data_IF_741440875037
#
_entry.id   IF_741440875037
#
_cell.length_a   1.000
_cell.length_b   1.000
_cell.length_c   1.000
_cell.angle_alpha   90.00
_cell.angle_beta   90.00
_cell.angle_gamma   90.00
#
_symmetry.space_group_name_H-M   'P 1'
#
loop_
_entity.id
_entity.type
_entity.pdbx_description
1 polymer ?
#
# COMPACT_ATOMS: atom_id res chain seq x y z
N UNK A 1 -4.56 -20.08 -45.00
CA UNK A 1 -4.66 -18.70 -44.96
C UNK A 1 -5.80 -17.81 -44.05
N UNK A 2 -7.05 -18.69 -44.26
CA UNK A 2 -8.31 -17.70 -43.13
C UNK A 2 -7.90 -17.93 -41.70
N UNK A 3 -7.55 -19.02 -41.18
CA UNK A 3 -6.97 -19.26 -39.48
C UNK A 3 -5.80 -18.47 -39.10
N UNK A 4 -4.85 -17.69 -40.11
CA UNK A 4 -4.13 -16.86 -39.77
C UNK A 4 -4.70 -15.43 -39.73
N UNK A 5 -5.34 -14.79 -40.27
CA UNK A 5 -6.35 -13.95 -40.39
C UNK A 5 -7.02 -13.76 -38.87
N UNK A 6 -7.71 -15.13 -38.83
CA UNK A 6 -8.93 -14.91 -37.78
C UNK A 6 -8.17 -15.17 -36.15
N UNK A 7 -6.87 -15.62 -36.38
CA UNK A 7 -5.74 -15.78 -34.93
C UNK A 7 -5.15 -14.16 -35.19
N UNK A 8 -5.06 -13.01 -36.08
CA UNK A 8 -4.51 -11.89 -35.86
C UNK A 8 -5.49 -11.06 -35.05
N UNK A 9 -7.07 -11.22 -36.15
CA UNK A 9 -8.12 -10.40 -35.12
C UNK A 9 -7.92 -10.51 -33.90
N UNK A 10 -8.27 -11.87 -33.65
CA UNK A 10 -8.02 -12.33 -31.77
C UNK A 10 -7.30 -11.99 -31.19
N UNK A 11 -5.72 -12.25 -31.44
CA UNK A 11 -4.72 -11.09 -31.03
C UNK A 11 -4.82 -9.70 -30.87
N UNK A 12 -5.11 -9.39 -31.95
CA UNK A 12 -5.76 -7.81 -31.91
C UNK A 12 -6.45 -6.86 -31.34
N UNK A 13 -7.66 -8.04 -30.76
CA UNK A 13 -8.95 -7.47 -29.87
C UNK A 13 -8.56 -7.68 -28.50
N UNK A 14 -7.85 -8.70 -28.69
CA UNK A 14 -6.97 -9.13 -26.83
C UNK A 14 -5.71 -7.79 -26.70
N UNK A 15 -5.30 -7.10 -27.53
CA UNK A 15 -4.25 -6.30 -27.48
C UNK A 15 -5.10 -4.90 -27.45
N UNK A 16 -6.31 -4.65 -28.03
CA UNK A 16 -7.13 -3.62 -28.29
C UNK A 16 -7.92 -3.78 -26.45
N UNK A 17 -8.76 -4.70 -26.27
CA UNK A 17 -9.00 -4.57 -24.71
C UNK A 17 -8.25 -4.48 -23.65
N UNK A 18 -6.82 -4.94 -23.85
CA UNK A 18 -5.63 -4.50 -23.03
C UNK A 18 -5.27 -3.55 -22.92
N UNK A 19 -4.65 -2.52 -24.08
CA UNK A 19 -5.03 -1.04 -24.15
C UNK A 19 -5.87 -0.68 -23.40
N UNK A 20 -7.32 -0.92 -23.55
CA UNK A 20 -8.32 -0.16 -23.36
C UNK A 20 -8.59 0.16 -21.38
N UNK A 21 -8.21 -1.42 -21.10
CA UNK A 21 -8.20 -1.34 -19.87
C UNK A 21 -6.66 -1.15 -18.68
N UNK A 22 -6.01 -0.61 -19.47
CA UNK A 22 -4.51 -0.39 -18.64
C UNK A 22 -4.94 1.38 -17.85
N UNK A 23 -4.46 0.78 -17.00
CA UNK A 23 -4.76 2.44 -16.14
C UNK A 23 -3.59 3.36 -16.27
N UNK A 24 -4.68 4.84 -16.52
CA UNK A 24 -3.39 5.98 -16.78
C UNK A 24 -3.42 6.46 -15.93
N UNK A 25 -2.58 7.01 -15.21
CA UNK A 25 -2.06 8.06 -14.12
C UNK A 25 -2.70 9.83 -14.51
N UNK A 26 -3.63 10.28 -13.59
CA UNK A 26 -3.93 11.48 -14.02
C UNK A 26 -2.40 12.30 -13.47
N UNK A 27 -3.20 13.73 -13.82
CA UNK A 27 -2.22 14.29 -13.64
C UNK A 27 -2.00 14.72 -12.09
N UNK A 28 -0.37 14.43 -11.57
CA UNK A 28 0.37 15.04 -9.78
C UNK A 28 -0.11 16.18 -9.44
N UNK A 29 -1.29 16.41 -8.45
CA UNK A 29 -1.15 17.47 -7.62
C UNK A 29 0.18 17.95 -7.30
N UNK A 30 0.56 19.01 -7.31
CA UNK A 30 1.98 19.86 -7.33
C UNK A 30 2.80 19.73 -5.84
N UNK A 31 1.57 19.73 -5.09
CA UNK A 31 1.98 19.39 -3.42
C UNK A 31 1.66 18.27 -2.88
N UNK A 32 2.34 17.39 -1.81
CA UNK A 32 2.25 15.99 -1.01
C UNK A 32 0.31 16.67 -0.57
N UNK A 33 -0.54 15.84 -1.03
CA UNK A 33 -1.94 16.15 -0.21
C UNK A 33 -1.90 15.33 0.72
N UNK A 34 -1.79 16.44 1.74
CA UNK A 34 -1.99 15.74 3.32
C UNK A 34 -3.25 15.90 4.37
N UNK A 35 -3.76 15.21 5.30
CA UNK A 35 -5.01 15.54 6.17
C UNK A 35 -5.05 16.38 7.25
N UNK A 36 -5.50 16.99 7.72
CA UNK A 36 -5.73 18.21 8.58
C UNK A 36 -4.91 17.67 10.18
N UNK A 37 -4.16 17.38 9.72
CA UNK A 37 -3.14 16.45 11.74
C UNK A 37 -1.86 17.90 11.67
N UNK A 38 -2.28 18.38 13.09
CA UNK A 38 -1.38 19.48 13.55
C UNK A 38 -0.13 19.12 13.50
N UNK A 39 0.42 19.77 12.91
CA UNK A 39 2.41 19.78 12.33
C UNK A 39 2.60 18.71 11.35
N UNK A 40 1.47 18.31 10.74
CA UNK A 40 2.05 17.52 9.72
C UNK A 40 2.53 18.75 8.51
N UNK A 41 1.52 19.88 8.14
CA UNK A 41 2.18 20.21 6.97
C UNK A 41 3.90 20.80 7.38
N UNK A 42 4.13 21.15 8.73
CA UNK A 42 5.30 21.93 9.03
C UNK A 42 6.31 20.48 8.56
N UNK A 43 6.34 19.19 9.13
CA UNK A 43 7.27 18.31 8.99
C UNK A 43 7.24 18.28 7.06
N UNK A 44 6.02 17.68 6.62
CA UNK A 44 5.93 18.30 4.89
C UNK A 44 7.05 18.94 4.06
N UNK A 45 6.57 20.29 4.28
CA UNK A 45 7.63 21.19 4.06
C UNK A 45 8.70 21.46 4.61
N UNK A 46 9.50 20.86 5.67
CA UNK A 46 10.80 20.65 6.16
C UNK A 46 11.15 19.43 5.18
N UNK A 47 10.43 17.97 5.07
CA UNK A 47 10.36 17.12 4.28
C UNK A 47 11.08 17.82 2.74
N UNK A 48 10.32 18.55 2.10
CA UNK A 48 10.23 19.65 0.86
C UNK A 48 11.62 19.83 0.50
N UNK A 49 12.12 20.70 1.65
CA UNK A 49 13.19 21.66 1.36
C UNK A 49 14.50 20.91 1.56
N UNK A 50 14.72 19.85 2.20
CA UNK A 50 15.36 18.54 2.36
C UNK A 50 15.72 18.02 1.16
N UNK A 51 14.83 18.19 0.08
CA UNK A 51 14.88 17.81 -1.55
C UNK A 51 15.72 18.77 -2.39
N UNK A 52 16.71 18.79 -2.87
CA UNK A 52 17.28 20.61 -2.80
C UNK A 52 16.65 19.57 -4.89
N UNK A 53 16.65 20.74 -5.57
CA UNK A 53 16.06 20.78 -6.92
C UNK A 53 16.96 19.93 -8.02
N UNK A 54 18.57 20.50 -7.69
CA UNK A 54 19.51 19.66 -8.61
C UNK A 54 19.40 18.23 -7.88
N UNK A 55 19.45 17.35 -7.14
CA UNK A 55 19.17 16.15 -6.66
C UNK A 55 18.23 15.80 -7.56
N UNK A 56 17.00 16.19 -7.16
CA UNK A 56 15.75 15.44 -7.39
C UNK A 56 15.66 15.56 -9.27
N UNK A 57 16.24 16.38 -10.09
CA UNK A 57 16.40 16.74 -11.00
C UNK A 57 17.13 15.38 -11.59
N UNK A 58 18.80 15.41 -11.23
CA UNK A 58 19.16 14.16 -11.78
C UNK A 58 18.54 12.91 -11.53
N UNK A 59 17.91 12.60 -10.37
CA UNK A 59 17.59 11.62 -10.31
C UNK A 59 15.92 11.20 -11.07
N UNK A 60 15.69 12.49 -11.54
CA UNK A 60 14.44 12.02 -12.52
C UNK A 60 15.15 11.79 -14.26
N UNK A 61 16.17 12.41 -14.04
CA UNK A 61 17.08 11.89 -15.86
C UNK A 61 17.33 10.89 -15.84
N UNK A 62 18.04 10.19 -14.58
CA UNK A 62 18.15 8.78 -14.52
C UNK A 62 17.46 7.74 -14.44
N UNK A 63 16.11 8.06 -13.82
CA UNK A 63 14.66 7.13 -13.69
C UNK A 63 14.28 7.16 -15.49
N UNK A 64 14.29 8.46 -15.72
CA UNK A 64 13.78 8.31 -17.75
C UNK A 64 14.40 7.41 -18.25
N UNK A 65 15.66 7.69 -17.77
CA UNK A 65 16.79 6.82 -19.08
C UNK A 65 16.86 5.55 -18.73
N UNK A 66 16.47 4.63 -17.63
CA UNK A 66 16.73 3.66 -17.00
C UNK A 66 15.36 2.55 -17.36
N UNK A 67 14.25 3.60 -17.09
CA UNK A 67 13.12 3.13 -17.08
C UNK A 67 11.56 3.55 -17.83
N UNK A 68 10.89 2.53 -18.62
CA UNK A 68 10.26 2.63 -19.18
C UNK A 68 8.46 2.88 -17.88
N UNK A 69 8.69 4.20 -17.81
CA UNK A 69 7.38 4.82 -17.46
C UNK A 69 6.05 5.13 -18.28
N UNK A 70 5.00 5.13 -17.74
CA UNK A 70 3.52 5.21 -18.16
C UNK A 70 4.04 7.09 -17.69
N UNK A 71 2.92 7.75 -19.11
CA UNK A 71 2.43 8.78 -18.35
C UNK A 71 2.06 9.59 -17.33
N UNK A 72 2.76 10.40 -16.57
CA UNK A 72 2.81 10.60 -15.36
C UNK A 72 2.87 10.03 -14.07
N UNK A 73 3.69 8.23 -14.23
CA UNK A 73 3.53 7.65 -13.05
C UNK A 73 5.09 8.35 -12.56
N UNK A 74 5.92 8.64 -13.28
CA UNK A 74 7.09 9.22 -12.10
C UNK A 74 6.82 10.30 -10.92
N UNK A 75 5.48 11.01 -11.65
CA UNK A 75 5.37 12.26 -10.20
C UNK A 75 4.70 11.34 -9.38
N UNK A 76 3.92 10.36 -9.53
CA UNK A 76 2.45 9.41 -8.45
C UNK A 76 3.81 8.49 -7.64
N UNK A 77 4.92 8.13 -8.41
CA UNK A 77 5.72 7.28 -7.68
C UNK A 77 6.25 8.28 -6.97
N UNK A 78 7.09 9.72 -6.86
CA UNK A 78 7.78 10.34 -6.19
C UNK A 78 7.03 11.17 -5.27
N UNK A 79 6.13 11.40 -5.21
CA UNK A 79 4.48 11.98 -4.50
C UNK A 79 4.62 10.62 -2.96
N UNK A 80 4.80 9.46 -3.56
CA UNK A 80 4.41 8.36 -2.77
C UNK A 80 5.66 8.03 -2.02
N UNK A 81 6.56 8.23 -2.26
CA UNK A 81 8.22 8.56 -1.85
C UNK A 81 8.15 9.31 -0.69
N UNK A 82 7.74 10.87 -0.81
CA UNK A 82 7.92 11.32 0.08
C UNK A 82 6.60 11.04 0.79
N UNK A 83 5.92 10.89 0.97
CA UNK A 83 4.95 10.24 1.57
C UNK A 83 4.98 9.04 2.36
N UNK A 84 6.33 8.37 2.04
CA UNK A 84 6.89 7.45 2.57
C UNK A 84 7.91 7.99 3.73
N UNK A 85 8.90 8.92 3.14
CA UNK A 85 9.90 9.28 4.27
C UNK A 85 8.90 10.29 5.60
N UNK A 86 7.66 10.94 5.27
CA UNK A 86 6.17 11.34 6.26
C UNK A 86 6.43 10.34 7.20
N UNK A 87 6.49 9.02 6.58
CA UNK A 87 5.92 7.78 7.68
C UNK A 87 7.01 7.63 8.40
N UNK A 88 8.54 7.15 7.66
CA UNK A 88 9.82 7.03 8.21
C UNK A 88 10.37 8.18 9.49
N UNK A 89 9.73 9.46 9.65
CA UNK A 89 9.97 9.97 10.11
C UNK A 89 9.28 9.86 11.49
N UNK A 90 7.91 9.40 11.58
CA UNK A 90 7.00 9.30 12.41
C UNK A 90 7.26 7.71 13.07
N UNK A 91 7.35 6.78 12.41
CA UNK A 91 7.57 5.16 13.05
C UNK A 91 8.16 5.08 13.36
N UNK A 92 8.42 4.27 14.05
CA UNK A 92 10.08 3.13 14.91
C UNK A 92 10.34 2.61 13.53
N UNK A 93 8.93 1.58 12.93
CA UNK A 93 9.47 0.57 11.46
C UNK A 93 8.39 0.97 10.43
N UNK A 94 8.77 1.16 9.40
CA UNK A 94 7.96 1.55 8.28
C UNK A 94 8.43 0.59 7.33
N UNK A 95 7.99 -0.48 6.62
CA UNK A 95 8.50 -0.99 5.78
C UNK A 95 7.52 -0.50 4.37
N UNK A 96 8.49 -0.67 3.18
CA UNK A 96 8.05 -0.04 2.22
C UNK A 96 7.28 -1.03 1.06
N UNK A 97 5.72 -0.84 1.20
CA UNK A 97 4.98 -1.82 0.64
C UNK A 97 5.11 -2.17 -1.14
N UNK A 98 5.35 -0.94 -1.60
CA UNK A 98 5.29 -0.56 -3.19
C UNK A 98 6.67 -0.72 -3.78
N UNK A 99 6.98 -1.89 -4.44
CA UNK A 99 7.70 -2.13 -4.94
C UNK A 99 7.89 -0.70 -6.54
N UNK A 100 7.38 0.01 -6.97
CA UNK A 100 7.47 1.06 -7.82
C UNK A 100 7.93 2.15 -6.70
N UNK A 101 7.19 2.26 -6.13
CA UNK A 101 7.98 3.54 -4.85
C UNK A 101 9.21 3.03 -4.82
N UNK A 102 9.54 2.08 -4.43
CA UNK A 102 11.20 1.71 -4.06
C UNK A 102 12.25 1.36 -5.13
N UNK A 103 11.46 1.05 -6.24
CA UNK A 103 12.63 1.14 -7.34
C UNK A 103 13.45 2.44 -7.61
N UNK A 104 11.94 3.68 -6.97
CA UNK A 104 12.44 5.21 -7.38
C UNK A 104 13.61 5.54 -6.15
N UNK A 105 13.12 5.03 -5.11
CA UNK A 105 14.17 5.02 -4.11
C UNK A 105 15.38 4.08 -4.20
N UNK A 106 15.31 3.29 -4.92
CA UNK A 106 16.83 3.11 -5.52
C UNK A 106 17.30 3.87 -6.40
N UNK A 107 17.08 4.55 -7.19
CA UNK A 107 17.59 5.28 -8.18
C UNK A 107 18.17 6.67 -7.36
N UNK A 108 16.95 7.32 -6.22
CA UNK A 108 17.71 7.70 -5.04
C UNK A 108 19.09 7.25 -4.54
N UNK A 109 19.44 6.52 -3.67
CA UNK A 109 20.12 5.78 -3.23
C UNK A 109 21.32 5.88 -4.40
N UNK A 110 21.05 6.13 -5.88
CA UNK A 110 22.36 5.82 -6.39
C UNK A 110 23.82 7.04 -6.33
N UNK A 111 22.67 8.45 -5.83
CA UNK A 111 23.56 9.68 -5.22
C UNK A 111 23.16 9.77 -3.82
N UNK A 112 25.00 9.30 -3.65
CA UNK A 112 25.11 8.76 -1.98
C UNK A 112 25.06 9.85 -1.05
N UNK A 113 25.92 10.69 -1.71
CA UNK A 113 26.41 12.11 -1.17
C UNK A 113 24.95 12.81 -1.23
N UNK A 114 24.30 12.73 -1.78
CA UNK A 114 23.06 13.45 -1.66
C UNK A 114 21.73 13.53 -1.33
N UNK A 115 22.01 12.15 -1.42
CA UNK A 115 21.29 11.12 -0.27
C UNK A 115 21.34 11.51 1.38
N UNK A 116 22.77 11.23 1.55
CA UNK A 116 22.85 11.88 2.71
C UNK A 116 22.92 12.27 3.45
N UNK A 117 23.09 13.99 2.63
CA UNK A 117 22.89 15.34 2.80
C UNK A 117 21.25 15.09 3.16
N UNK A 118 20.43 15.08 2.09
CA UNK A 118 18.82 14.61 2.44
C UNK A 118 18.67 13.76 3.82
N UNK A 119 19.21 12.84 3.55
CA UNK A 119 18.89 12.12 4.69
C UNK A 119 18.75 12.96 6.53
N UNK A 120 20.69 13.35 6.47
CA UNK A 120 20.85 14.17 7.54
C UNK A 120 19.98 15.45 8.19
N UNK A 121 20.09 16.02 6.87
CA UNK A 121 18.73 17.15 6.90
C UNK A 121 17.72 17.12 7.30
N UNK A 122 16.88 16.53 7.04
CA UNK A 122 15.39 15.83 7.07
C UNK A 122 15.00 15.09 8.58
N UNK A 123 16.15 13.99 9.16
CA UNK A 123 15.86 12.60 10.00
C UNK A 123 16.93 13.25 11.00
N UNK A 124 17.71 13.69 10.82
CA UNK A 124 18.77 13.45 11.64
C UNK A 124 20.03 12.49 11.31
N UNK A 125 19.53 11.39 11.16
CA UNK A 125 20.71 10.59 10.49
C UNK A 125 20.65 10.11 9.36
N UNK A 126 21.05 9.38 8.44
CA UNK A 126 20.89 8.44 7.30
C UNK A 126 20.43 7.58 7.34
N UNK A 127 19.32 7.87 6.26
CA UNK A 127 17.77 6.72 6.46
C UNK A 127 18.66 5.73 5.58
N UNK A 128 18.76 3.99 6.32
CA UNK A 128 19.48 3.38 5.90
C UNK A 128 17.94 2.99 5.35
N UNK A 129 18.32 2.12 3.65
CA UNK A 129 17.35 1.06 2.86
C UNK A 129 17.60 0.09 3.48
N UNK A 130 16.55 -0.76 4.02
CA UNK A 130 16.96 -2.23 4.07
C UNK A 130 16.01 -2.73 2.94
N UNK A 131 16.52 -4.30 2.22
CA UNK A 131 15.37 -4.57 0.92
C UNK A 131 14.92 -5.70 1.23
N UNK A 132 13.51 -5.37 1.04
CA UNK A 132 12.76 -6.17 1.46
C UNK A 132 12.76 -7.11 0.98
N UNK A 133 13.32 -8.28 1.55
CA UNK A 133 13.74 -9.86 0.95
C UNK A 133 13.11 -10.67 1.34
N UNK A 134 11.66 -10.30 2.23
CA UNK A 134 10.55 -11.32 2.16
C UNK A 134 9.55 -10.41 0.61
N UNK A 135 9.20 -11.52 -0.25
CA UNK A 135 7.96 -10.88 -1.41
C UNK A 135 7.28 -11.14 -1.24
N UNK A 136 6.60 -11.27 0.21
CA UNK A 136 4.96 -11.56 0.72
C UNK A 136 5.12 -10.49 1.68
N UNK A 137 4.18 -9.50 1.89
CA UNK A 137 4.09 -8.48 3.10
C UNK A 137 3.74 -9.58 4.28
N UNK A 138 3.95 -9.48 5.28
CA UNK A 138 3.50 -9.92 6.75
C UNK A 138 2.12 -9.12 6.89
N UNK A 139 1.42 -10.12 6.60
CA UNK A 139 -0.20 -9.20 6.79
C UNK A 139 -0.34 -8.03 8.23
N UNK A 140 -0.09 -8.39 9.13
CA UNK A 140 0.29 -7.69 10.78
C UNK A 140 1.12 -6.50 10.42
N UNK A 141 1.76 -6.47 9.61
CA UNK A 141 2.87 -4.92 9.66
C UNK A 141 2.15 -4.25 8.28
N UNK A 142 1.44 -4.83 7.19
CA UNK A 142 0.96 -4.34 5.80
C UNK A 142 -0.62 -3.29 6.77
N UNK A 143 -1.17 -4.05 7.36
CA UNK A 143 -2.33 -3.68 7.60
C UNK A 143 -2.15 -2.17 8.61
N UNK A 144 -1.53 -2.54 9.28
CA UNK A 144 -1.28 -1.25 10.10
C UNK A 144 -0.72 0.35 9.22
N UNK A 145 0.13 -0.44 8.65
CA UNK A 145 0.81 0.64 7.25
C UNK A 145 -0.81 1.10 6.79
N UNK A 146 -1.51 0.73 6.43
CA UNK A 146 -2.81 1.16 5.96
C UNK A 146 -3.34 1.48 6.45
N UNK A 147 -3.57 1.59 7.68
CA UNK A 147 -4.31 2.65 8.77
C UNK A 147 -3.54 3.72 8.66
N UNK A 148 -1.98 3.81 9.31
CA UNK A 148 -1.09 5.10 9.75
C UNK A 148 -1.38 5.79 8.29
N UNK A 149 -1.26 5.01 7.02
CA UNK A 149 -1.14 6.05 5.45
C UNK A 149 -2.86 6.90 5.48
N UNK A 150 -3.82 5.44 5.92
CA UNK A 150 -5.13 6.56 6.15
C UNK A 150 -5.85 7.70 6.96
N UNK A 151 -4.51 7.99 7.87
CA UNK A 151 -4.85 9.28 8.69
C UNK A 151 -3.81 10.12 8.22
N UNK A 152 -3.11 9.95 7.90
CA UNK A 152 -2.29 11.14 7.14
C UNK A 152 -2.10 11.25 6.00
N UNK A 153 -2.72 10.84 4.84
CA UNK A 153 -3.18 11.15 3.43
C UNK A 153 -4.43 11.00 2.62
N UNK A 154 -4.48 11.49 1.86
CA UNK A 154 -5.51 11.04 0.71
C UNK A 154 -5.55 9.61 0.03
N UNK A 155 -5.84 8.77 -0.07
CA UNK A 155 -5.69 7.48 -0.88
C UNK A 155 -6.75 7.76 -1.84
N UNK A 156 -5.98 7.52 -3.23
CA UNK A 156 -6.36 7.94 -4.58
C UNK A 156 -6.29 6.66 -5.39
N UNK A 157 -7.01 6.66 -6.61
CA UNK A 157 -6.73 4.97 -7.13
C UNK A 157 -5.19 5.04 -7.97
N UNK A 158 -4.51 6.45 -7.94
CA UNK A 158 -3.12 5.83 -8.18
C UNK A 158 -2.21 5.34 -7.21
N UNK A 159 -2.37 6.21 -6.27
CA UNK A 159 -1.52 5.18 -4.55
C UNK A 159 -2.24 3.62 -4.71
N UNK A 160 -3.34 3.27 -5.00
CA UNK A 160 -3.99 1.96 -5.00
C UNK A 160 -3.90 1.11 -6.02
N UNK A 161 -2.82 2.26 -7.09
CA UNK A 161 -2.45 1.40 -8.17
C UNK A 161 -0.90 0.81 -7.71
N UNK A 162 -0.53 1.84 -7.36
CA UNK A 162 1.19 2.04 -6.96
C UNK A 162 1.26 0.75 -5.76
N UNK A 163 0.65 0.38 -4.77
CA UNK A 163 0.40 -0.77 -3.46
C UNK A 163 0.20 -1.52 -3.88
N UNK A 164 -0.51 -1.61 -5.62
CA UNK A 164 -1.56 -3.04 -5.32
C UNK A 164 -2.40 -3.08 -4.35
N UNK A 165 -3.56 -2.11 -4.31
CA UNK A 165 -4.35 -1.80 -3.35
C UNK A 165 -3.87 -1.60 -1.86
N UNK A 166 -5.53 -1.22 -1.11
CA UNK A 166 -5.26 -0.55 0.07
C UNK A 166 -6.31 -1.78 0.92
N UNK A 167 -6.20 -1.32 2.38
CA UNK A 167 -7.04 -2.72 3.14
C UNK A 167 -7.53 -4.24 2.78
N UNK A 168 -6.40 -4.39 2.58
CA UNK A 168 -6.12 -5.86 2.25
C UNK A 168 -6.21 -6.72 3.09
N UNK A 169 -4.97 -6.77 4.29
CA UNK A 169 -4.76 -7.35 5.26
C UNK A 169 -5.00 -6.67 6.30
N UNK A 170 -5.46 -7.51 7.40
CA UNK A 170 -6.44 -7.01 8.56
C UNK A 170 -5.32 -6.96 9.71
N UNK A 171 -5.27 -5.29 10.25
CA UNK A 171 -4.19 -5.16 11.17
C UNK A 171 -5.17 -6.27 12.67
N UNK A 172 -4.08 -6.55 13.32
CA UNK A 172 -3.74 -7.01 14.42
C UNK A 172 -4.76 -6.80 15.13
N UNK A 173 -5.46 -7.33 16.37
CA UNK A 173 -6.76 -7.35 17.18
C UNK A 173 -6.45 -6.35 18.13
N UNK A 174 -4.63 -7.00 18.88
CA UNK A 174 -3.75 -6.11 20.03
C UNK A 174 -3.25 -5.15 19.58
N UNK A 175 -2.79 -4.91 18.34
CA UNK A 175 -2.72 -3.40 17.85
C UNK A 175 -4.18 -2.08 17.93
N UNK A 176 -5.06 -2.63 17.49
CA UNK A 176 -6.45 -1.96 17.70
C UNK A 176 -6.74 -1.64 19.43
N UNK A 177 -6.47 -3.06 20.09
CA UNK A 177 -6.41 -2.31 21.26
C UNK A 177 -6.27 -1.33 22.07
N UNK A 178 -4.36 -1.40 21.48
CA UNK A 178 -3.10 -0.86 22.19
C UNK A 178 -3.91 0.64 21.82
N UNK A 179 -4.36 1.20 20.54
CA UNK A 179 -5.22 2.83 20.50
C UNK A 179 -6.31 2.42 21.05
N UNK A 180 -7.10 1.90 21.59
CA UNK A 180 -8.35 2.18 22.95
C UNK A 180 -7.57 2.55 23.78
N UNK A 181 -7.11 1.64 24.60
CA UNK A 181 -6.86 1.65 25.98
C UNK A 181 -5.53 1.94 26.14
N UNK A 182 -4.39 2.17 25.79
CA UNK A 182 -3.06 2.05 26.29
C UNK A 182 -2.59 3.78 26.24
N UNK A 183 -2.08 4.69 27.23
CA UNK A 183 -1.46 5.72 27.48
C UNK A 183 -1.05 6.43 26.23
N UNK A 184 -0.93 7.78 25.64
CA UNK A 184 0.12 8.25 24.89
C UNK A 184 1.79 7.72 24.82
N UNK A 185 1.66 7.84 26.14
CA UNK A 185 3.28 7.50 26.38
C UNK A 185 3.84 6.15 25.94
N UNK A 186 3.10 5.19 26.17
CA UNK A 186 3.11 3.95 26.17
C UNK A 186 3.23 3.88 24.12
N UNK A 187 2.42 4.26 23.55
CA UNK A 187 1.87 3.98 22.38
C UNK A 187 3.01 4.42 21.53
N UNK A 188 3.96 5.49 21.83
CA UNK A 188 4.58 6.39 21.44
C UNK A 188 5.85 5.02 21.52
N UNK A 189 6.42 4.63 22.60
CA UNK A 189 7.32 3.68 23.13
C UNK A 189 7.04 2.48 22.18
N UNK A 190 5.70 1.84 21.91
CA UNK A 190 5.73 0.86 21.08
C UNK A 190 5.67 1.10 19.42
N UNK A 191 5.43 2.14 19.11
CA UNK A 191 5.12 2.78 17.44
C UNK A 191 5.88 3.77 16.91
N UNK A 192 5.87 4.60 17.44
CA UNK A 192 6.50 6.20 17.50
C UNK A 192 7.93 6.52 17.50
N UNK A 193 8.66 6.97 16.88
CA UNK A 193 10.01 7.23 17.57
C UNK A 193 9.48 8.76 18.52
N UNK A 194 10.40 8.32 19.67
CA UNK A 194 9.92 9.10 20.82
C UNK A 194 11.06 10.35 20.47
N UNK A 195 12.18 10.30 19.89
CA UNK A 195 13.08 11.42 19.75
C UNK A 195 12.86 12.29 18.51
N UNK A 196 11.51 12.06 17.91
CA UNK A 196 11.03 12.80 16.93
C UNK A 196 10.83 14.44 17.18
N UNK A 197 11.90 15.10 16.37
CA UNK A 197 11.67 16.47 16.38
C UNK A 197 9.92 16.96 16.13
N UNK A 198 8.90 15.97 15.74
CA UNK A 198 7.83 16.17 15.34
C UNK A 198 6.99 15.49 16.41
N UNK A 199 7.16 15.60 17.73
CA UNK A 199 6.36 15.11 18.73
C UNK A 199 5.17 15.46 18.79
N UNK A 200 4.82 16.70 18.17
CA UNK A 200 3.65 17.42 18.13
C UNK A 200 2.67 16.71 17.40
N UNK A 201 2.69 16.45 15.62
CA UNK A 201 2.53 15.40 14.93
C UNK A 201 2.26 14.13 15.23
N UNK A 202 3.31 13.11 15.95
CA UNK A 202 2.82 12.15 16.44
C UNK A 202 1.92 11.95 17.61
N UNK A 203 2.04 13.44 18.45
CA UNK A 203 0.93 13.06 19.66
C UNK A 203 -0.40 13.28 18.74
N UNK A 204 -0.83 14.33 17.40
CA UNK A 204 -1.89 14.85 16.89
C UNK A 204 -2.01 13.43 16.15
N UNK A 205 -1.47 12.73 15.48
CA UNK A 205 -1.54 10.82 14.63
C UNK A 205 -2.14 10.05 15.99
N UNK A 206 -1.27 9.96 17.20
CA UNK A 206 -1.54 8.71 17.99
C UNK A 206 -3.49 9.58 18.16
N UNK A 207 -3.71 10.83 18.53
CA UNK A 207 -4.79 11.29 18.92
C UNK A 207 -6.17 11.24 17.44
N UNK A 208 -5.76 11.41 16.49
CA UNK A 208 -6.74 10.77 15.09
C UNK A 208 -6.72 9.29 15.19
N UNK A 209 -5.39 8.51 15.32
CA UNK A 209 -5.82 7.01 15.47
C UNK A 209 -6.95 6.65 16.89
N UNK A 210 -6.53 7.22 17.97
CA UNK A 210 -7.53 6.08 19.32
C UNK A 210 -8.59 7.13 18.74
N UNK A 211 -9.11 8.02 18.10
CA UNK A 211 -10.19 9.08 17.92
C UNK A 211 -11.26 7.75 16.81
N UNK A 212 -10.43 7.08 15.38
CA UNK A 212 -10.51 6.11 14.61
C UNK A 212 -10.94 4.57 15.38
N UNK A 213 -9.80 4.36 16.32
CA UNK A 213 -9.90 2.61 17.06
C UNK A 213 -11.64 2.70 17.88
N UNK A 214 -11.56 3.56 18.51
CA UNK A 214 -13.08 4.24 19.19
C UNK A 214 -14.35 4.13 18.62
N UNK A 215 -14.26 4.31 16.81
CA UNK A 215 -15.40 3.93 15.89
C UNK A 215 -15.29 2.32 15.91
N UNK A 216 -14.27 1.93 15.69
CA UNK A 216 -14.76 0.24 15.65
C UNK A 216 -15.64 -0.47 15.88
N UNK A 217 -16.60 -1.02 15.25
CA UNK A 217 -17.80 -1.86 16.17
C UNK A 217 -18.38 -3.19 15.56
N UNK A 218 -19.10 -4.17 15.90
CA UNK A 218 -19.19 -5.31 15.52
C UNK A 218 -20.02 -4.48 14.52
N UNK A 219 -20.05 -5.50 13.18
CA UNK A 219 -20.88 -5.44 11.97
C UNK A 219 -21.25 -6.65 11.51
N UNK A 220 -22.56 -6.89 11.12
CA UNK A 220 -22.79 -7.59 10.35
C UNK A 220 -22.28 -7.45 8.50
N UNK A 221 -21.67 -8.86 8.36
CA UNK A 221 -20.99 -9.09 7.22
C UNK A 221 -21.55 -8.09 5.87
N UNK A 222 -22.93 -8.13 5.87
CA UNK A 222 -23.81 -7.56 4.20
C UNK A 222 -23.29 -6.00 4.86
N UNK A 223 -23.39 -5.21 5.79
CA UNK A 223 -23.24 -3.79 6.10
C UNK A 223 -22.19 -3.55 5.36
N UNK A 224 -21.11 -4.38 6.42
CA UNK A 224 -19.35 -4.35 5.86
C UNK A 224 -19.24 -4.31 4.38
N UNK A 225 -20.17 -4.96 3.33
CA UNK A 225 -19.64 -5.15 2.52
C UNK A 225 -20.42 -4.07 1.29
N UNK A 226 -21.91 -3.53 2.14
CA UNK A 226 -22.11 -2.26 1.69
C UNK A 226 -21.60 -1.24 1.33
N UNK A 227 -21.13 -1.25 2.76
CA UNK A 227 -20.58 0.23 3.20
C UNK A 227 -18.98 0.18 2.39
N UNK A 228 -18.09 -0.67 2.45
CA UNK A 228 -16.75 -1.06 1.31
C UNK A 228 -17.77 -1.22 -0.50
N UNK A 229 -18.14 -1.40 -0.60
CA UNK A 229 -18.92 -0.91 -2.03
C UNK A 229 -19.50 0.39 -2.11
N UNK A 230 -19.85 0.58 -1.60
CA UNK A 230 -20.45 2.59 -1.23
C UNK A 230 -19.06 3.72 -1.31
N UNK A 231 -18.78 3.50 -0.74
CA UNK A 231 -17.26 4.16 -0.42
C UNK A 231 -16.34 4.09 -1.79
N UNK A 232 -16.11 2.39 -2.25
CA UNK A 232 -15.52 2.63 -3.33
C UNK A 232 -15.73 2.91 -4.77
N UNK A 233 -16.91 3.59 -4.91
CA UNK A 233 -17.76 3.88 -6.13
C UNK A 233 -17.84 5.35 -6.13
N UNK A 234 -17.93 5.68 -4.52
CA UNK A 234 -17.94 7.06 -4.47
C UNK A 234 -16.46 7.65 -4.17
N UNK A 235 -15.11 6.90 -4.95
CA UNK A 235 -13.90 6.84 -4.76
C UNK A 235 -13.15 7.38 -3.71
N UNK A 236 -14.30 7.44 -2.32
CA UNK A 236 -14.14 7.62 -1.24
C UNK A 236 -12.86 6.47 0.32
N UNK A 237 -11.96 6.32 -0.44
CA UNK A 237 -10.99 5.30 0.14
C UNK A 237 -10.47 5.50 1.47
N UNK A 238 -10.66 6.56 2.03
CA UNK A 238 -10.32 6.98 3.25
C UNK A 238 -11.10 6.78 4.52
N UNK A 239 -12.70 6.89 3.76
CA UNK A 239 -13.76 6.76 5.22
C UNK A 239 -14.07 4.79 4.86
N UNK A 240 -12.70 4.20 4.13
CA UNK A 240 -12.99 2.51 4.31
C UNK A 240 -12.61 2.24 5.57
N UNK A 241 -11.80 3.09 6.29
CA UNK A 241 -10.86 2.64 7.23
C UNK A 241 -11.43 1.98 8.61
N UNK A 242 -12.47 2.69 9.11
CA UNK A 242 -13.63 2.07 10.02
C UNK A 242 -13.89 0.43 9.73
N UNK A 243 -14.53 0.20 8.47
CA UNK A 243 -15.10 -0.89 8.35
C UNK A 243 -14.13 -1.83 8.19
N UNK A 244 -13.05 -1.25 7.44
CA UNK A 244 -12.20 -2.40 7.34
C UNK A 244 -11.20 -2.43 8.78
N UNK A 245 -11.34 -1.47 9.71
CA UNK A 245 -10.87 -1.80 11.53
C UNK A 245 -11.85 -3.13 11.91
N UNK A 246 -12.76 -2.81 11.47
CA UNK A 246 -14.25 -3.45 12.35
C UNK A 246 -13.91 -4.87 11.82
N UNK A 247 -13.74 -5.11 10.62
CA UNK A 247 -13.45 -6.63 10.72
C UNK A 247 -12.32 -6.99 11.34
N UNK A 248 -10.92 -6.13 10.90
CA UNK A 248 -9.98 -7.00 11.28
C UNK A 248 -9.80 -6.92 13.12
N UNK A 249 -10.86 -6.33 13.66
CA UNK A 249 -11.18 -6.33 15.03
C UNK A 249 -12.09 -7.49 15.72
N UNK A 250 -13.02 -7.81 15.09
CA UNK A 250 -13.67 -8.35 15.09
C UNK A 250 -14.11 -10.54 14.65
N UNK A 251 -13.54 -9.99 13.45
CA UNK A 251 -13.37 -10.84 12.13
C UNK A 251 -11.95 -11.10 11.58
N UNK A 252 -11.39 -11.04 12.49
CA UNK A 252 -9.70 -10.97 12.32
C UNK A 252 -9.34 -12.73 11.51
N UNK A 253 -9.61 -13.60 11.51
CA UNK A 253 -9.54 -15.31 10.67
C UNK A 253 -10.47 -15.01 9.42
N UNK A 254 -11.84 -14.55 9.69
CA UNK A 254 -12.59 -14.59 8.32
C UNK A 254 -12.30 -13.19 7.46
N UNK A 255 -10.90 -12.32 7.56
CA UNK A 255 -11.50 -10.83 7.00
C UNK A 255 -11.08 -11.15 5.58
N UNK A 256 -10.77 -11.89 5.12
CA UNK A 256 -10.87 -12.28 3.47
C UNK A 256 -12.36 -12.51 3.19
N UNK A 257 -13.54 -12.92 3.07
CA UNK A 257 -14.46 -13.29 3.59
C UNK A 257 -15.27 -12.02 3.63
N UNK A 258 -15.29 -11.29 4.57
CA UNK A 258 -15.52 -10.01 4.60
C UNK A 258 -15.46 -8.83 3.63
N UNK A 259 -13.78 -8.87 3.13
CA UNK A 259 -13.00 -7.84 2.26
C UNK A 259 -13.70 -7.98 0.50
N UNK A 260 -14.51 -9.63 0.43
CA UNK A 260 -14.56 -10.34 -0.78
C UNK A 260 -15.93 -9.32 -1.12
N UNK A 261 -15.43 -8.03 -1.86
CA UNK A 261 -16.70 -7.78 -2.87
C UNK A 261 -17.21 -8.16 -3.74
N UNK A 262 -18.11 -9.46 -3.09
CA UNK A 262 -18.61 -9.86 -4.48
C UNK A 262 -19.57 -8.80 -5.72
N UNK A 263 -18.63 -8.59 -6.65
CA UNK A 263 -19.24 -7.42 -7.72
C UNK A 263 -20.77 -8.39 -8.58
N UNK A 264 -21.67 -7.84 -7.91
CA UNK A 264 -23.30 -8.38 -8.64
C UNK A 264 -23.17 -7.23 -9.56
N UNK A 265 -22.67 -6.80 -10.82
CA UNK A 265 -22.79 -6.62 -12.03
C UNK A 265 -22.78 -7.06 -13.17
N UNK A 266 -23.56 -7.74 -13.98
CA UNK A 266 -23.66 -8.16 -15.12
C UNK A 266 -22.95 -9.15 -15.66
N UNK A 267 -23.14 -10.43 -16.19
CA UNK A 267 -22.58 -10.76 -16.89
C UNK A 267 -21.80 -10.46 -18.48
N UNK A 268 -20.61 -10.02 -18.09
CA UNK A 268 -19.85 -9.93 -19.33
C UNK A 268 -18.13 -10.10 -19.18
N UNK A 269 -17.40 -11.52 -19.43
CA UNK A 269 -15.74 -11.79 -19.83
C UNK A 269 -14.92 -11.54 -18.47
N UNK A 270 -14.31 -12.84 -17.69
CA UNK A 270 -13.06 -13.00 -17.66
C UNK A 270 -11.96 -11.65 -17.57
N UNK A 271 -11.70 -11.90 -16.45
CA UNK A 271 -10.03 -12.14 -16.69
C UNK A 271 -9.27 -12.83 -15.51
N UNK A 272 -8.87 -13.71 -16.03
CA UNK A 272 -7.94 -14.53 -14.80
C UNK A 272 -7.04 -13.78 -14.08
N UNK A 273 -6.73 -14.31 -12.24
CA UNK A 273 -5.92 -13.77 -11.46
C UNK A 273 -6.03 -14.61 -10.04
N UNK A 274 -5.56 -16.43 -10.37
CA UNK A 274 -5.95 -17.54 -9.20
C UNK A 274 -4.74 -17.28 -8.79
N UNK A 275 -4.72 -17.09 -7.31
CA UNK A 275 -3.33 -17.02 -6.66
C UNK A 275 -3.46 -17.40 -5.39
N UNK A 276 -4.59 -18.32 -5.20
CA UNK A 276 -4.78 -19.26 -3.77
C UNK A 276 -4.32 -20.45 -4.25
N UNK A 277 -3.27 -21.44 -3.67
CA UNK A 277 -2.26 -22.34 -3.15
C UNK A 277 -2.32 -22.76 -1.65
N UNK A 278 -3.45 -22.90 -0.77
CA UNK A 278 -3.12 -23.81 -0.08
C UNK A 278 -3.95 -24.75 0.29
N UNK A 279 -3.80 -26.09 -0.86
CA UNK A 279 -4.29 -27.31 -0.78
C UNK A 279 -3.96 -28.21 0.56
N UNK A 280 -4.80 -27.83 1.50
CA UNK A 280 -5.26 -28.89 2.03
C UNK A 280 -6.37 -30.42 1.84
N UNK A 281 -5.85 -31.28 0.89
CA UNK A 281 -6.35 -32.30 0.99
C UNK A 281 -5.55 -33.90 1.76
N UNK A 282 -6.33 -34.31 2.62
CA UNK A 282 -6.43 -35.85 2.73
C UNK A 282 -7.21 -36.52 1.82
N UNK A 283 -6.97 -37.95 1.57
CA UNK A 283 -7.77 -38.88 2.01
C UNK A 283 -7.52 -39.73 -0.12
N UNK A 284 -6.68 -40.62 0.70
CA UNK A 284 -6.93 -41.94 0.09
C UNK A 284 -7.53 -42.65 -2.01
N UNK A 285 -6.74 -43.26 -2.02
CA UNK A 285 -7.27 -44.00 -2.75
C UNK A 285 -6.13 -44.76 -3.64
N UNK A 286 -6.13 -46.48 -3.53
CA UNK A 286 -5.09 -47.06 -4.14
C UNK A 286 -5.69 -47.71 -5.84
N UNK A 287 -4.45 -47.82 -6.14
CA UNK A 287 -4.52 -49.01 -7.56
C UNK A 287 -2.85 -49.49 -7.42
N UNK A 288 -2.87 -51.13 -7.57
CA UNK A 288 -2.00 -51.99 -7.67
C UNK A 288 -1.92 -52.32 -9.55
N UNK A 289 -0.66 -52.73 -9.64
CA UNK A 289 -0.39 -53.56 -10.52
C UNK A 289 0.68 -53.10 -11.59
N UNK A 290 1.82 -54.26 -11.49
CA UNK A 290 3.02 -54.85 -12.78
C UNK A 290 3.87 -53.46 -12.98
N UNK A 291 5.11 -54.19 -12.94
CA UNK A 291 5.82 -55.31 -13.19
C UNK A 291 7.30 -55.14 -14.18
N UNK A 292 8.40 -56.14 -13.64
CA UNK A 292 9.68 -56.29 -15.00
C UNK A 292 10.70 -55.29 -14.22
N UNK A 293 11.81 -55.52 -13.73
CA UNK A 293 12.56 -56.76 -13.87
C UNK A 293 13.91 -56.42 -15.33
N UNK A 294 15.02 -56.35 -15.63
CA UNK A 294 15.78 -56.79 -15.13
C UNK A 294 17.57 -56.07 -15.38
N UNK A 295 18.45 -56.53 -14.48
CA UNK A 295 19.95 -56.36 -14.61
C UNK A 295 20.48 -54.97 -14.97
#
# INVERSE_FOLDING_TARGET
MAWLLLLAVVIWFILFLRKKLSFKFSLSPKSLDIKPIKGLKKLSDHMEKSLSKSYMGNVEERVMNEIKLKENEYSWRLLDLKRYFILTSLLKESPMFSEKVDDLWHHMLMFTREYDDFSKEYLGSTLHHSPNLKKSPEPDVRGFFDWVYGELFFIRKENIKLYKGFYRFPVPPNIIDDFKCLPENELIELYFKSDSQYMATVLSLISAMKKTAKKVKNYEKSVIQEMMRKRKNQQNYNAMLVPFLSVSYFHYDEFASYMKISCKISSSCTSCGSGSSCSSCSSCSSCSSCGGGGD
#
